data_IF_894933243235
#
_entry.id   IF_894933243235
#
_cell.length_a   1.000
_cell.length_b   1.000
_cell.length_c   1.000
_cell.angle_alpha   90.00
_cell.angle_beta   90.00
_cell.angle_gamma   90.00
#
_symmetry.space_group_name_H-M   'P 1'
#
loop_
_entity.id
_entity.type
_entity.pdbx_description
1 polymer ?
#
# COMPACT_ATOMS: atom_id res chain seq x y z
N UNK A 1 6.69 -49.32 -63.31
CA UNK A 1 6.26 -49.97 -62.16
C UNK A 1 6.92 -48.69 -61.52
N UNK A 2 5.89 -47.80 -61.22
CA UNK A 2 5.94 -46.26 -61.16
C UNK A 2 5.32 -46.41 -59.67
N UNK A 3 7.10 -45.83 -58.92
CA UNK A 3 6.62 -45.12 -57.53
C UNK A 3 5.81 -43.45 -57.38
N UNK A 4 5.22 -43.37 -57.21
CA UNK A 4 4.18 -41.82 -56.56
C UNK A 4 4.87 -41.37 -55.16
N UNK A 5 5.45 -40.32 -55.50
CA UNK A 5 5.91 -40.10 -53.71
C UNK A 5 4.62 -38.88 -53.66
N UNK A 6 4.15 -39.24 -52.53
CA UNK A 6 3.06 -38.28 -52.32
C UNK A 6 3.83 -37.60 -51.11
N UNK A 7 4.24 -36.14 -51.65
CA UNK A 7 4.61 -35.30 -50.76
C UNK A 7 3.93 -34.36 -49.87
N UNK A 8 3.77 -34.71 -48.54
CA UNK A 8 3.01 -34.32 -47.47
C UNK A 8 3.23 -33.30 -47.32
N UNK A 9 1.85 -32.39 -47.47
CA UNK A 9 1.77 -31.04 -47.30
C UNK A 9 1.86 -30.47 -45.74
N UNK A 10 3.32 -29.80 -45.41
CA UNK A 10 3.65 -29.37 -44.52
C UNK A 10 3.45 -28.35 -44.03
N UNK A 11 2.38 -27.69 -43.82
CA UNK A 11 1.84 -26.91 -43.42
C UNK A 11 2.97 -25.95 -42.61
N UNK A 12 3.59 -24.92 -43.21
CA UNK A 12 4.73 -23.81 -42.65
C UNK A 12 3.88 -23.59 -41.29
N UNK A 13 4.47 -23.40 -39.83
CA UNK A 13 4.35 -23.14 -38.75
C UNK A 13 3.58 -21.73 -38.70
N UNK A 14 2.68 -21.26 -37.99
CA UNK A 14 2.31 -19.90 -38.54
C UNK A 14 3.42 -19.14 -38.02
N UNK A 15 3.64 -18.06 -38.81
CA UNK A 15 5.10 -16.84 -38.76
C UNK A 15 4.47 -16.48 -37.77
N UNK A 16 5.62 -15.19 -37.36
CA UNK A 16 5.68 -14.32 -35.72
C UNK A 16 4.64 -13.34 -36.07
N UNK A 17 3.53 -13.42 -36.99
CA UNK A 17 2.97 -12.21 -37.20
C UNK A 17 1.54 -11.58 -36.29
N UNK A 18 1.25 -13.02 -35.57
CA UNK A 18 0.16 -12.32 -34.75
C UNK A 18 0.29 -12.43 -33.53
N UNK A 19 1.31 -11.71 -32.58
CA UNK A 19 1.71 -11.22 -31.12
C UNK A 19 1.59 -10.01 -31.05
N UNK A 20 0.77 -9.38 -31.40
CA UNK A 20 0.32 -8.14 -31.27
C UNK A 20 0.07 -7.89 -29.45
N UNK A 21 0.81 -7.20 -28.83
CA UNK A 21 1.13 -6.68 -27.66
C UNK A 21 -0.41 -6.34 -27.12
N UNK A 22 -1.17 -6.71 -25.47
CA UNK A 22 -1.67 -6.02 -24.62
C UNK A 22 -2.46 -4.87 -25.51
N UNK A 23 -3.65 -4.42 -26.17
CA UNK A 23 -4.17 -3.56 -26.65
C UNK A 23 -4.11 -1.99 -25.84
N UNK A 24 -3.95 -0.64 -25.92
CA UNK A 24 -4.02 0.33 -25.27
C UNK A 24 -5.23 0.25 -24.02
N UNK A 25 -6.63 -0.05 -24.71
CA UNK A 25 -7.16 -0.38 -24.18
C UNK A 25 -7.23 -1.28 -22.71
N UNK A 26 -6.80 -2.66 -22.81
CA UNK A 26 -6.86 -3.54 -21.96
C UNK A 26 -5.28 -2.93 -21.15
N UNK A 27 -4.44 -2.52 -21.33
CA UNK A 27 -3.53 -1.49 -20.24
C UNK A 27 -3.98 -0.40 -19.40
N UNK A 28 -4.95 0.58 -20.00
CA UNK A 28 -5.78 1.39 -19.01
C UNK A 28 -6.83 0.72 -18.22
N UNK A 29 -7.31 -0.30 -19.08
CA UNK A 29 -8.55 -1.04 -18.00
C UNK A 29 -7.99 -1.49 -17.01
N UNK A 30 -7.20 -2.33 -17.14
CA UNK A 30 -5.79 -3.00 -15.79
C UNK A 30 -5.56 -2.08 -15.17
N UNK A 31 -4.87 -1.24 -15.38
CA UNK A 31 -4.14 -0.48 -14.98
C UNK A 31 -5.37 0.70 -13.64
N UNK A 32 -6.33 1.24 -14.36
CA UNK A 32 -7.38 1.46 -13.70
C UNK A 32 -8.12 1.10 -12.39
N UNK A 33 -7.48 -0.23 -11.97
CA UNK A 33 -8.20 -0.94 -10.91
C UNK A 33 -7.23 -0.43 -9.74
N UNK A 34 -5.71 -0.10 -10.07
CA UNK A 34 -4.97 1.10 -9.17
C UNK A 34 -5.29 1.40 -8.62
N UNK A 35 -6.70 2.47 -8.74
CA UNK A 35 -7.53 3.70 -8.64
C UNK A 35 -7.45 2.68 -7.20
N UNK A 36 -8.38 1.67 -7.00
CA UNK A 36 -8.70 0.86 -5.68
C UNK A 36 -7.90 0.88 -4.38
N UNK A 37 -6.94 0.50 -5.61
CA UNK A 37 -5.45 -0.19 -4.45
C UNK A 37 -4.68 1.04 -3.76
N UNK A 38 -4.50 1.87 -4.76
CA UNK A 38 -4.01 3.62 -4.30
C UNK A 38 -4.77 4.33 -3.39
N UNK A 39 -6.16 4.38 -3.43
CA UNK A 39 -7.09 5.22 -2.52
C UNK A 39 -7.21 4.61 -1.16
N UNK A 40 -7.33 3.23 -1.27
CA UNK A 40 -7.39 2.14 0.05
C UNK A 40 -6.06 2.57 0.61
N UNK A 41 -4.91 2.60 0.16
CA UNK A 41 -3.57 2.21 1.11
C UNK A 41 -3.26 4.34 1.50
N UNK A 42 -4.02 5.19 0.99
CA UNK A 42 -3.64 6.28 0.99
C UNK A 42 -4.49 7.05 2.35
N UNK A 43 -5.57 7.26 1.67
CA UNK A 43 -7.22 7.64 2.78
C UNK A 43 -7.24 7.75 3.77
N UNK A 44 -7.82 5.83 4.02
CA UNK A 44 -7.43 5.55 5.82
C UNK A 44 -6.21 5.64 6.48
N UNK A 45 -5.13 5.69 5.95
CA UNK A 45 -3.74 6.03 6.61
C UNK A 45 -3.42 7.33 7.06
N UNK A 46 -4.25 8.68 6.22
CA UNK A 46 -4.35 9.70 6.25
C UNK A 46 -4.97 10.17 7.34
N UNK A 47 -7.06 9.97 7.09
CA UNK A 47 -7.69 10.54 7.80
C UNK A 47 -8.01 9.54 9.00
N UNK A 48 -8.07 8.31 8.63
CA UNK A 48 -9.00 7.60 9.76
C UNK A 48 -8.32 8.03 11.17
N UNK A 49 -6.84 7.75 11.66
CA UNK A 49 -6.90 7.52 12.56
C UNK A 49 -7.03 9.40 13.41
N UNK A 50 -6.91 10.79 12.44
CA UNK A 50 -7.64 11.81 12.79
C UNK A 50 -9.12 11.94 13.06
N UNK A 51 -10.13 11.27 12.16
CA UNK A 51 -11.43 10.77 12.43
C UNK A 51 -11.45 10.58 13.81
N UNK A 52 -11.26 9.40 13.77
CA UNK A 52 -11.00 8.65 14.94
C UNK A 52 -11.20 9.63 16.84
N UNK A 53 -10.17 9.99 16.67
CA UNK A 53 -9.40 10.83 17.52
C UNK A 53 -10.06 12.18 17.79
N UNK A 54 -10.25 12.99 16.67
CA UNK A 54 -11.04 14.39 17.11
C UNK A 54 -12.37 15.19 16.24
N UNK A 55 -12.84 13.99 15.70
CA UNK A 55 -14.22 13.76 15.37
C UNK A 55 -14.86 12.97 16.11
N UNK A 56 -14.32 11.66 16.11
CA UNK A 56 -15.77 10.98 17.33
C UNK A 56 -14.89 10.84 18.85
N UNK A 57 -13.90 11.37 19.14
CA UNK A 57 -13.51 11.71 20.80
C UNK A 57 -13.05 9.71 20.92
N UNK A 58 -12.68 9.73 20.31
CA UNK A 58 -12.04 7.80 20.48
C UNK A 58 -10.24 8.30 20.75
N UNK A 59 -9.98 7.49 22.10
CA UNK A 59 -8.63 7.47 22.54
C UNK A 59 -7.70 7.46 21.93
N UNK A 60 -6.47 7.81 21.77
CA UNK A 60 -5.73 7.77 20.37
C UNK A 60 -5.45 6.49 20.00
N UNK A 61 -4.86 5.74 21.63
CA UNK A 61 -4.62 3.84 21.57
C UNK A 61 -5.43 3.33 20.71
N UNK A 62 -6.58 3.63 21.46
CA UNK A 62 -7.70 2.69 20.84
C UNK A 62 -8.13 3.07 19.33
N UNK A 63 -8.14 4.46 18.88
CA UNK A 63 -8.02 4.24 17.28
C UNK A 63 -7.09 3.91 16.60
N UNK A 64 -5.59 3.29 17.21
CA UNK A 64 -4.76 3.30 16.69
C UNK A 64 -5.28 1.70 16.53
N UNK A 65 -5.70 1.24 17.13
CA UNK A 65 -5.81 -0.16 17.08
C UNK A 65 -7.14 -1.20 16.00
N UNK A 66 -7.97 0.20 16.04
CA UNK A 66 -9.02 0.55 15.01
C UNK A 66 -8.66 0.42 13.48
N UNK A 67 -7.61 1.17 13.51
CA UNK A 67 -6.77 1.69 12.02
C UNK A 67 -6.08 -0.34 11.85
N UNK A 68 -5.31 -0.77 12.67
CA UNK A 68 -4.39 -1.56 12.71
C UNK A 68 -5.40 -3.21 12.41
N UNK A 69 -6.16 -3.21 13.15
CA UNK A 69 -6.67 -4.63 13.09
C UNK A 69 -7.36 -5.42 11.73
N UNK A 70 -8.19 -4.53 11.04
CA UNK A 70 -8.59 -5.10 9.41
C UNK A 70 -7.55 -4.96 8.52
N UNK A 71 -6.41 -4.19 9.05
CA UNK A 71 -5.10 -4.66 8.12
C UNK A 71 -4.24 -5.76 8.50
N UNK A 72 -4.28 -6.07 9.70
CA UNK A 72 -3.63 -7.51 10.17
C UNK A 72 -4.94 -8.57 9.51
N UNK A 73 -6.31 -8.14 9.90
CA UNK A 73 -7.30 -9.41 9.40
C UNK A 73 -6.96 -9.16 7.44
N UNK A 74 -6.63 -8.35 6.99
CA UNK A 74 -6.37 -8.69 5.25
C UNK A 74 -5.15 -9.87 5.15
N UNK A 75 -4.43 -10.39 6.11
CA UNK A 75 -3.42 -11.48 6.20
C UNK A 75 -3.61 -12.46 6.09
N UNK A 76 -5.22 -13.01 7.00
CA UNK A 76 -6.04 -14.17 6.97
C UNK A 76 -6.73 -14.49 6.15
N UNK A 77 -7.42 -12.89 5.30
CA UNK A 77 -8.70 -13.72 4.26
C UNK A 77 -7.70 -13.33 2.81
N UNK A 78 -6.62 -12.99 2.72
CA UNK A 78 -6.17 -13.16 1.06
C UNK A 78 -5.91 -14.44 0.67
N UNK A 79 -5.19 -15.28 1.24
CA UNK A 79 -5.10 -17.06 0.83
C UNK A 79 -6.60 -17.91 0.74
N UNK A 80 -7.76 -16.94 1.50
CA UNK A 80 -8.94 -17.62 1.46
C UNK A 80 -9.40 -17.16 0.13
N UNK A 81 -9.64 -16.15 0.49
CA UNK A 81 -10.36 -15.36 -1.32
C UNK A 81 -9.44 -16.17 -2.83
N UNK A 82 -8.14 -16.00 -2.36
CA UNK A 82 -7.30 -16.59 -3.39
C UNK A 82 -7.65 -17.62 -3.82
N UNK A 83 -8.04 -18.85 -3.51
CA UNK A 83 -8.45 -20.13 -3.40
C UNK A 83 -9.85 -20.20 -3.70
N UNK A 84 -10.63 -19.47 -3.19
CA UNK A 84 -12.35 -18.79 -3.95
C UNK A 84 -12.16 -18.07 -5.22
N UNK A 85 -11.43 -17.47 -5.45
CA UNK A 85 -11.49 -17.23 -6.88
C UNK A 85 -10.74 -18.12 -7.87
N UNK A 86 -9.76 -18.72 -7.43
CA UNK A 86 -9.28 -19.42 -8.42
C UNK A 86 -10.07 -20.77 -9.06
N UNK A 87 -11.19 -21.38 -7.70
CA UNK A 87 -12.31 -22.34 -7.96
C UNK A 87 -13.40 -21.94 -8.33
N UNK A 88 -13.36 -20.42 -8.86
CA UNK A 88 -14.52 -19.80 -9.43
C UNK A 88 -14.85 -19.83 -10.42
N UNK A 89 -15.93 -20.79 -11.59
CA UNK A 89 -16.01 -20.36 -13.07
C UNK A 89 -17.57 -19.71 -13.35
N UNK A 90 -17.40 -18.46 -13.97
CA UNK A 90 -18.61 -17.60 -14.56
C UNK A 90 -18.02 -17.40 -16.06
N UNK A 91 -19.39 -16.84 -16.45
CA UNK A 91 -19.69 -16.68 -17.73
C UNK A 91 -18.75 -15.70 -17.77
N UNK A 92 -18.33 -14.54 -16.82
CA UNK A 92 -17.70 -13.41 -16.93
C UNK A 92 -15.97 -13.67 -16.78
N UNK A 93 -15.24 -14.83 -16.35
CA UNK A 93 -14.06 -15.51 -15.96
C UNK A 93 -13.98 -15.47 -14.93
N UNK A 94 -12.86 -16.31 -14.04
CA UNK A 94 -12.97 -17.00 -13.02
C UNK A 94 -12.73 -15.44 -11.44
N UNK A 95 -12.14 -14.01 -12.06
CA UNK A 95 -11.54 -13.30 -11.06
C UNK A 95 -12.67 -11.79 -11.64
N UNK A 96 -13.62 -11.52 -12.85
CA UNK A 96 -14.26 -10.49 -12.75
C UNK A 96 -15.30 -10.13 -11.93
N UNK A 97 -15.84 -11.20 -11.51
CA UNK A 97 -17.20 -11.23 -10.45
C UNK A 97 -16.48 -10.68 -9.33
N UNK A 98 -15.71 -11.61 -8.64
CA UNK A 98 -14.75 -10.61 -7.37
C UNK A 98 -14.20 -9.15 -7.46
N UNK A 99 -13.85 -8.87 -8.66
CA UNK A 99 -12.95 -7.59 -8.35
C UNK A 99 -14.35 -6.77 -8.78
N UNK A 100 -15.30 -6.89 -9.13
CA UNK A 100 -16.46 -6.29 -9.46
C UNK A 100 -17.36 -6.04 -8.27
N UNK A 101 -17.63 -7.09 -7.49
CA UNK A 101 -18.36 -6.76 -6.41
C UNK A 101 -17.68 -6.89 -5.25
N UNK A 102 -16.73 -7.13 -5.19
CA UNK A 102 -15.47 -6.97 -4.56
C UNK A 102 -15.28 -4.86 -3.80
N UNK A 103 -15.15 -4.44 -5.57
CA UNK A 103 -14.68 -3.01 -5.45
C UNK A 103 -16.05 -2.24 -5.17
N UNK A 104 -17.26 -2.48 -5.09
CA UNK A 104 -18.68 -2.20 -5.02
C UNK A 104 -18.61 -1.87 -3.71
N UNK A 105 -18.68 -3.29 -3.22
CA UNK A 105 -19.19 -3.58 -1.73
C UNK A 105 -17.77 -2.94 -1.07
N UNK A 106 -16.68 -2.78 -1.74
CA UNK A 106 -15.61 -1.92 -0.64
C UNK A 106 -16.11 -0.36 -0.95
N UNK A 107 -16.66 0.60 -1.89
CA UNK A 107 -17.05 1.57 -2.49
C UNK A 107 -18.07 1.94 -1.01
N UNK A 108 -19.18 1.05 -1.05
CA UNK A 108 -20.15 1.07 -0.26
C UNK A 108 -19.66 1.36 1.72
N UNK A 109 -19.04 -0.04 2.10
CA UNK A 109 -18.41 0.19 3.12
C UNK A 109 -17.07 1.47 3.44
N UNK A 110 -16.61 1.78 2.47
CA UNK A 110 -15.91 2.57 2.63
C UNK A 110 -16.37 4.21 2.75
N UNK A 111 -17.65 3.92 1.86
CA UNK A 111 -18.44 5.61 1.97
C UNK A 111 -19.27 5.34 3.69
N UNK A 112 -19.79 4.38 4.12
CA UNK A 112 -20.06 3.86 5.64
C UNK A 112 -19.50 4.17 6.95
N UNK A 113 -18.24 3.60 6.24
CA UNK A 113 -16.78 4.72 7.74
C UNK A 113 -16.81 5.59 7.98
N UNK A 114 -16.62 6.39 6.55
CA UNK A 114 -16.58 8.04 7.14
C UNK A 114 -18.40 8.80 7.10
N UNK A 115 -19.43 7.84 7.05
CA UNK A 115 -20.58 8.63 7.06
C UNK A 115 -21.20 9.37 8.33
N UNK A 116 -20.76 9.41 9.72
CA UNK A 116 -20.75 9.20 11.03
C UNK A 116 -22.05 9.12 11.34
N UNK A 117 -23.10 8.53 11.15
CA UNK A 117 -23.99 8.25 11.18
C UNK A 117 -24.48 8.27 12.54
N UNK A 118 -23.29 7.73 12.95
CA UNK A 118 -23.49 7.37 15.11
C UNK A 118 -21.93 8.09 15.72
N UNK A 119 -22.79 8.47 16.71
CA UNK A 119 -21.58 9.60 17.61
C UNK A 119 -20.76 9.05 18.65
N UNK A 120 -19.75 9.32 19.30
CA UNK A 120 -19.42 8.67 20.61
C UNK A 120 -18.46 7.40 20.53
N UNK A 121 -18.79 6.52 21.16
CA UNK A 121 -18.42 4.97 21.72
C UNK A 121 -19.21 4.24 20.28
N UNK A 122 -20.62 4.42 20.35
CA UNK A 122 -21.37 4.08 18.84
C UNK A 122 -21.19 4.58 17.53
N UNK A 123 -20.31 5.54 17.17
CA UNK A 123 -19.86 6.16 16.37
C UNK A 123 -18.45 5.34 15.83
N UNK A 124 -17.76 5.44 16.98
CA UNK A 124 -16.62 4.15 16.77
C UNK A 124 -16.27 2.71 16.17
N UNK A 125 -17.80 2.50 17.29
CA UNK A 125 -17.87 0.91 17.03
C UNK A 125 -18.30 0.86 15.34
N UNK A 126 -19.30 1.43 15.03
CA UNK A 126 -20.19 1.60 13.84
C UNK A 126 -18.39 1.66 12.80
N UNK A 127 -17.80 2.99 12.79
CA UNK A 127 -16.26 3.18 11.97
C UNK A 127 -15.77 1.86 12.39
N UNK A 128 -15.12 0.86 13.35
CA UNK A 128 -14.36 0.03 13.44
C UNK A 128 -15.01 -0.69 12.45
N UNK A 129 -16.39 -1.56 12.68
CA UNK A 129 -17.20 -2.49 11.60
C UNK A 129 -16.93 -1.97 10.22
N UNK A 130 -17.27 -1.05 10.13
CA UNK A 130 -17.23 -0.13 8.52
C UNK A 130 -15.69 -0.57 7.81
N UNK A 131 -14.68 -0.11 8.57
CA UNK A 131 -13.32 -0.03 8.22
C UNK A 131 -12.95 -1.79 7.63
N UNK A 132 -13.49 -2.45 9.17
CA UNK A 132 -13.26 -4.40 8.93
C UNK A 132 -13.68 -4.54 7.81
N UNK A 133 -15.08 -4.43 7.19
CA UNK A 133 -16.15 -4.60 5.90
C UNK A 133 -15.25 -4.06 5.15
N UNK A 134 -14.58 -2.93 4.65
CA UNK A 134 -14.08 -2.02 3.70
C UNK A 134 -12.57 -2.88 3.47
N UNK A 135 -11.77 -3.37 4.60
CA UNK A 135 -11.06 -4.42 4.25
C UNK A 135 -11.35 -5.59 3.81
N UNK A 136 -12.06 -6.13 4.35
CA UNK A 136 -12.74 -7.55 3.74
C UNK A 136 -13.00 -7.46 2.23
N UNK A 137 -13.66 -6.24 1.97
CA UNK A 137 -14.08 -5.99 0.58
C UNK A 137 -13.18 -5.91 -0.37
N UNK A 138 -12.03 -4.76 0.12
CA UNK A 138 -10.45 -5.12 -0.49
C UNK A 138 -10.10 -6.02 -0.52
N UNK A 139 -9.52 -7.29 0.26
CA UNK A 139 -9.51 -8.52 0.10
C UNK A 139 -9.79 -9.35 -1.23
N UNK A 140 -11.58 -8.89 -1.36
CA UNK A 140 -12.11 -10.04 -2.34
C UNK A 140 -12.22 -9.06 -3.79
N UNK A 141 -11.43 -8.01 -3.67
CA UNK A 141 -10.67 -7.04 -4.83
C UNK A 141 -9.37 -7.35 -4.91
N UNK A 142 -8.87 -6.88 -4.19
CA UNK A 142 -6.82 -6.89 -4.64
C UNK A 142 -6.49 -8.48 -5.16
N UNK A 143 -6.95 -9.33 -3.98
CA UNK A 143 -6.37 -10.76 -4.24
C UNK A 143 -6.60 -11.20 -6.03
N UNK A 144 -8.09 -11.21 -6.20
CA UNK A 144 -7.77 -11.60 -7.72
C UNK A 144 -7.87 -10.48 -8.87
N UNK A 145 -7.67 -9.39 -8.72
CA UNK A 145 -7.01 -8.47 -9.31
C UNK A 145 -5.59 -8.54 -9.62
N UNK A 146 -4.73 -8.36 -8.53
CA UNK A 146 -3.51 -8.93 -8.06
C UNK A 146 -2.56 -9.83 -9.12
N UNK A 147 -3.77 -11.05 -9.23
CA UNK A 147 -3.61 -11.71 -10.16
C UNK A 147 -3.73 -11.95 -11.61
N UNK A 148 -4.92 -10.93 -12.24
CA UNK A 148 -5.65 -11.16 -13.51
C UNK A 148 -4.03 -10.88 -14.40
N UNK A 149 -3.21 -10.19 -14.70
CA UNK A 149 -2.04 -10.07 -15.87
C UNK A 149 -1.44 -11.82 -16.46
N UNK A 150 -1.86 -12.91 -15.10
CA UNK A 150 -1.43 -13.89 -15.90
C UNK A 150 -2.75 -14.79 -16.77
N UNK A 151 -4.07 -13.74 -16.44
CA UNK A 151 -4.69 -14.31 -17.63
C UNK A 151 -4.76 -13.29 -18.67
N UNK A 152 -4.37 -12.35 -18.74
CA UNK A 152 -4.08 -11.23 -19.81
C UNK A 152 -3.42 -10.92 -20.33
N UNK A 153 -2.72 -11.53 -20.43
CA UNK A 153 -1.10 -11.79 -21.15
C UNK A 153 -0.50 -13.11 -20.57
N UNK A 154 0.08 -13.64 -22.54
CA UNK A 154 0.68 -14.75 -22.38
C UNK A 154 2.04 -14.41 -22.66
N UNK A 155 2.35 -13.38 -22.83
CA UNK A 155 4.25 -13.16 -22.68
C UNK A 155 4.47 -12.84 -21.47
N UNK A 156 5.63 -12.92 -20.61
CA UNK A 156 5.86 -12.54 -19.81
C UNK A 156 6.57 -10.57 -19.73
N UNK A 157 6.83 -9.93 -20.94
CA UNK A 157 7.24 -9.00 -21.15
C UNK A 157 5.99 -7.87 -21.05
N UNK A 158 5.15 -8.56 -22.01
CA UNK A 158 3.34 -8.21 -21.12
C UNK A 158 2.69 -8.08 -20.05
N UNK A 159 2.83 -9.09 -18.97
CA UNK A 159 2.90 -8.95 -17.68
C UNK A 159 3.38 -7.84 -16.86
N UNK A 160 4.55 -7.67 -17.76
CA UNK A 160 5.59 -6.65 -16.75
C UNK A 160 5.13 -5.22 -17.34
N UNK A 161 4.69 -5.01 -18.34
CA UNK A 161 4.35 -3.31 -18.63
C UNK A 161 2.86 -3.77 -18.29
N UNK A 162 1.74 -4.50 -17.71
CA UNK A 162 0.63 -4.08 -17.02
C UNK A 162 1.03 -4.13 -16.11
N UNK A 163 1.61 -4.77 -14.88
CA UNK A 163 2.22 -4.54 -13.56
C UNK A 163 2.83 -2.73 -13.49
N UNK A 164 3.82 -2.73 -14.74
CA UNK A 164 4.34 -1.31 -14.60
C UNK A 164 3.41 -0.33 -14.75
N UNK A 165 2.27 -0.38 -15.51
CA UNK A 165 0.96 0.78 -15.29
C UNK A 165 0.46 0.80 -14.75
N UNK A 166 0.27 -0.57 -13.55
CA UNK A 166 -0.39 -0.54 -11.77
C UNK A 166 0.15 0.13 -11.23
N UNK A 167 1.45 -0.17 -11.28
CA UNK A 167 2.23 0.52 -9.98
C UNK A 167 2.51 2.05 -10.49
N UNK A 168 2.36 2.92 -11.70
CA UNK A 168 2.22 3.90 -11.82
C UNK A 168 0.92 4.77 -11.44
N UNK A 169 0.10 4.10 -12.02
CA UNK A 169 -1.68 4.73 -11.11
C UNK A 169 -1.89 4.44 -9.57
N UNK A 170 -1.03 3.58 -9.28
CA UNK A 170 -1.31 3.55 -7.51
C UNK A 170 -0.41 4.83 -7.14
N UNK A 171 0.59 4.84 -7.54
CA UNK A 171 1.47 6.03 -7.15
C UNK A 171 0.39 7.69 -7.55
N UNK A 172 0.01 7.65 -8.46
CA UNK A 172 -1.35 9.08 -9.02
C UNK A 172 -2.01 9.10 -8.06
N UNK A 173 -3.02 7.69 -7.95
CA UNK A 173 -4.16 7.72 -7.32
C UNK A 173 -3.68 8.26 -5.47
N UNK A 174 -2.44 7.58 -4.70
CA UNK A 174 -1.50 8.12 -3.70
C UNK A 174 -2.03 9.86 -3.65
N UNK A 175 -0.99 10.43 -5.08
CA UNK A 175 -0.94 11.56 -4.93
C UNK A 175 -2.29 12.24 -4.50
N UNK A 176 -3.36 12.55 -5.50
CA UNK A 176 -4.60 12.90 -5.81
C UNK A 176 -4.84 12.23 -4.84
N UNK A 177 -5.39 11.36 -3.90
CA UNK A 177 -6.42 11.31 -2.89
C UNK A 177 -6.20 11.67 -2.05
N UNK A 178 -4.36 11.55 -1.67
CA UNK A 178 -3.46 12.06 -0.27
C UNK A 178 -3.55 13.52 -0.35
N UNK A 179 -3.71 14.13 -1.64
CA UNK A 179 -3.51 15.74 -1.51
C UNK A 179 -5.21 16.46 -1.79
N UNK A 180 -6.05 15.67 -2.29
CA UNK A 180 -7.07 16.21 -2.17
C UNK A 180 -8.00 16.07 -1.33
N UNK A 181 -8.21 14.45 -0.46
CA UNK A 181 -8.64 14.60 1.23
C UNK A 181 -8.78 15.38 2.11
N UNK A 182 -7.58 15.95 2.03
CA UNK A 182 -7.42 16.77 3.30
C UNK A 182 -8.22 18.49 3.22
N UNK A 183 -8.09 18.93 1.75
CA UNK A 183 -8.83 20.06 0.95
C UNK A 183 -10.02 19.63 1.65
N UNK A 184 -10.57 18.75 1.27
CA UNK A 184 -11.65 17.96 1.14
C UNK A 184 -12.74 18.19 2.72
N UNK A 185 -11.94 17.41 3.73
CA UNK A 185 -12.02 17.79 5.13
C UNK A 185 -12.21 19.16 5.24
N UNK A 186 -11.30 20.43 5.11
CA UNK A 186 -11.05 21.42 5.30
C UNK A 186 -12.36 22.67 4.86
N UNK A 187 -12.82 21.87 3.48
CA UNK A 187 -13.80 22.68 2.72
C UNK A 187 -15.10 22.39 3.38
N UNK A 188 -15.33 21.31 3.92
CA UNK A 188 -16.39 20.92 5.02
C UNK A 188 -16.42 20.96 6.45
N UNK A 189 -15.38 21.93 7.14
CA UNK A 189 -15.31 22.47 8.65
C UNK A 189 -14.91 21.65 9.18
N UNK A 190 -13.51 20.54 8.77
CA UNK A 190 -13.05 19.81 9.61
C UNK A 190 -13.77 19.16 10.10
N UNK A 191 -15.00 18.83 10.68
CA UNK A 191 -15.35 18.02 11.44
C UNK A 191 -16.30 16.90 10.49
N UNK A 192 -17.29 16.22 11.03
CA UNK A 192 -18.09 15.20 10.17
C UNK A 192 -18.52 15.49 8.78
N UNK A 193 -18.64 16.26 8.71
CA UNK A 193 -19.12 16.75 6.98
C UNK A 193 -17.64 16.58 6.19
N UNK A 194 -16.70 17.45 7.00
CA UNK A 194 -15.33 17.20 6.14
C UNK A 194 -15.56 15.96 5.47
N UNK A 195 -15.17 14.67 6.58
CA UNK A 195 -14.86 13.59 6.81
C UNK A 195 -15.88 12.61 5.48
N UNK A 196 -17.57 13.12 5.40
CA UNK A 196 -17.95 12.43 4.88
C UNK A 196 -17.33 13.29 3.43
N UNK A 197 -17.28 14.08 3.11
CA UNK A 197 -16.44 14.71 1.57
C UNK A 197 -15.36 13.39 1.38
N UNK A 198 -14.68 13.53 2.05
CA UNK A 198 -13.24 12.52 2.25
C UNK A 198 -13.85 11.48 1.49
N UNK A 199 -14.55 10.88 2.63
CA UNK A 199 -14.91 9.32 2.57
C UNK A 199 -15.94 9.11 1.18
N UNK A 200 -16.54 10.13 0.78
CA UNK A 200 -17.41 9.68 -0.82
C UNK A 200 -16.79 10.23 -2.14
N UNK A 201 -15.89 11.09 -1.95
CA UNK A 201 -14.89 10.86 -3.02
C UNK A 201 -13.95 9.80 -2.90
N UNK A 202 -13.72 9.70 -1.65
CA UNK A 202 -12.74 7.95 -1.55
C UNK A 202 -13.64 7.20 -2.45
N UNK A 203 -14.51 7.08 -1.66
CA UNK A 203 -15.50 5.63 -2.29
C UNK A 203 -15.88 6.19 -3.84
N UNK A 204 -16.47 7.38 -4.36
CA UNK A 204 -16.34 7.07 -5.89
C UNK A 204 -15.33 6.98 -6.67
N UNK A 205 -14.00 7.09 -6.19
CA UNK A 205 -12.88 6.87 -6.79
C UNK A 205 -12.84 5.06 -7.23
N UNK A 206 -12.98 4.50 -5.65
CA UNK A 206 -12.94 3.15 -5.75
C UNK A 206 -13.94 2.69 -6.81
N UNK A 207 -15.15 2.82 -6.58
CA UNK A 207 -16.56 2.57 -7.45
C UNK A 207 -16.32 2.71 -9.06
N UNK A 208 -15.46 3.78 -9.24
CA UNK A 208 -15.08 4.26 -10.51
C UNK A 208 -13.86 3.38 -11.32
N UNK A 209 -12.80 3.08 -10.15
CA UNK A 209 -11.81 2.26 -10.30
C UNK A 209 -12.50 0.71 -10.75
N UNK A 210 -13.11 -0.03 -9.86
CA UNK A 210 -13.48 -1.24 -10.09
C UNK A 210 -14.52 -1.68 -11.37
N UNK A 211 -15.25 -0.26 -11.46
CA UNK A 211 -16.12 -0.50 -12.83
C UNK A 211 -15.53 -0.60 -14.61
N UNK A 212 -14.40 0.11 -14.09
CA UNK A 212 -13.74 0.95 -15.28
C UNK A 212 -12.61 -0.68 -15.58
N UNK A 213 -12.17 -0.91 -14.80
CA UNK A 213 -11.17 -2.65 -14.67
C UNK A 213 -11.76 -3.60 -15.23
N UNK A 214 -13.00 -3.46 -14.77
CA UNK A 214 -14.31 -4.67 -15.17
C UNK A 214 -14.87 -4.48 -16.52
N UNK A 215 -15.07 -3.17 -17.12
CA UNK A 215 -15.48 -2.78 -18.40
C UNK A 215 -14.22 -3.00 -19.63
N UNK A 216 -13.29 -2.39 -19.31
CA UNK A 216 -11.36 -2.61 -19.93
C UNK A 216 -11.09 -3.97 -20.27
N UNK A 217 -11.23 -4.96 -19.32
CA UNK A 217 -10.70 -5.83 -19.24
C UNK A 217 -12.01 -6.97 -19.79
N UNK A 218 -13.27 -6.68 -20.32
CA UNK A 218 -14.14 -7.27 -20.80
C UNK A 218 -13.52 -8.50 -21.79
N UNK A 219 -13.09 -7.97 -22.93
CA UNK A 219 -13.19 -9.11 -23.88
C UNK A 219 -12.01 -9.70 -24.33
N UNK A 220 -11.20 -10.27 -23.17
CA UNK A 220 -10.20 -10.88 -22.86
C UNK A 220 -10.73 -12.14 -22.25
N UNK A 221 -11.31 -13.81 -23.14
CA UNK A 221 -12.16 -14.36 -22.70
C UNK A 221 -10.50 -15.39 -21.77
N UNK A 222 -10.39 -15.17 -20.75
CA UNK A 222 -9.45 -16.39 -19.86
C UNK A 222 -9.37 -17.57 -19.92
N UNK A 223 -8.41 -17.73 -20.96
CA UNK A 223 -8.12 -19.29 -20.53
C UNK A 223 -7.85 -19.45 -19.41
N UNK A 224 -8.46 -20.73 -18.92
CA UNK A 224 -8.39 -21.20 -17.01
C UNK A 224 -7.37 -21.56 -16.86
N UNK A 225 -6.36 -20.79 -16.25
CA UNK A 225 -4.96 -20.78 -15.54
C UNK A 225 -5.35 -22.13 -14.76
N UNK A 226 -3.82 -22.90 -15.22
CA UNK A 226 -4.22 -23.99 -14.45
C UNK A 226 -3.85 -23.93 -12.91
N UNK A 227 -4.82 -24.60 -11.89
CA UNK A 227 -4.66 -24.48 -10.68
C UNK A 227 -3.24 -24.97 -10.02
N UNK A 228 -2.73 -24.67 -10.00
CA UNK A 228 -1.49 -25.03 -8.49
C UNK A 228 -2.11 -25.70 -7.96
N UNK A 229 -1.57 -27.12 -7.79
CA UNK A 229 -1.69 -28.17 -6.82
C UNK A 229 -1.25 -27.58 -5.68
N UNK A 230 -1.96 -28.02 -4.53
CA UNK A 230 -1.21 -27.19 -3.36
C UNK A 230 -0.57 -26.07 -3.13
N UNK A 231 -1.01 -24.94 -3.08
CA UNK A 231 -0.83 -23.91 -2.33
C UNK A 231 -0.22 -24.45 -0.16
N UNK A 232 0.87 -23.95 -0.18
CA UNK A 232 1.26 -24.62 1.48
C UNK A 232 0.58 -23.68 2.04
N UNK A 233 -0.36 -24.13 3.09
CA UNK A 233 -0.90 -23.47 4.18
C UNK A 233 0.06 -22.22 4.85
N UNK A 234 -0.71 -20.94 5.21
CA UNK A 234 0.43 -19.73 5.91
C UNK A 234 1.06 -20.44 6.78
N UNK A 235 1.02 -21.35 7.94
CA UNK A 235 1.96 -21.88 8.78
C UNK A 235 3.38 -22.66 7.82
N UNK A 236 3.06 -23.10 6.86
CA UNK A 236 3.80 -23.67 6.17
C UNK A 236 4.92 -22.42 5.06
N UNK A 237 4.38 -21.29 4.84
CA UNK A 237 4.94 -20.33 4.41
C UNK A 237 5.55 -20.27 5.17
N UNK A 238 5.35 -19.26 6.32
CA UNK A 238 5.86 -18.59 7.40
C UNK A 238 7.22 -19.69 8.01
N UNK A 239 7.30 -20.92 8.03
CA UNK A 239 8.23 -21.86 8.06
C UNK A 239 9.17 -22.13 7.30
N UNK A 240 8.46 -21.59 6.40
CA UNK A 240 9.74 -21.96 5.03
C UNK A 240 10.53 -20.56 4.89
N UNK A 241 9.78 -19.34 5.41
CA UNK A 241 10.36 -17.79 5.16
C UNK A 241 11.38 -18.16 6.11
N UNK A 242 10.92 -18.44 7.70
CA UNK A 242 11.98 -18.71 8.56
C UNK A 242 13.16 -19.76 8.56
N UNK A 243 13.05 -20.09 7.96
CA UNK A 243 14.18 -21.30 7.27
C UNK A 243 15.51 -20.47 6.65
N UNK A 244 15.31 -19.15 6.12
CA UNK A 244 16.36 -18.22 5.25
C UNK A 244 16.50 -17.00 6.34
N UNK A 245 17.84 -16.95 7.13
CA UNK A 245 18.17 -16.01 8.26
C UNK A 245 18.43 -14.56 6.72
N UNK A 246 18.66 -14.58 5.50
CA UNK A 246 18.74 -13.53 4.51
C UNK A 246 17.74 -12.85 4.46
N UNK A 247 16.53 -13.86 4.18
CA UNK A 247 15.12 -13.70 3.83
C UNK A 247 14.40 -12.55 5.00
N UNK A 248 14.23 -13.43 6.35
CA UNK A 248 14.18 -12.96 7.48
C UNK A 248 15.03 -11.52 7.59
N UNK A 249 15.99 -11.11 7.44
CA UNK A 249 16.54 -9.83 7.55
C UNK A 249 15.98 -9.05 6.32
N UNK A 250 15.91 -9.46 5.62
CA UNK A 250 14.92 -8.50 4.51
C UNK A 250 13.42 -8.22 4.67
N UNK A 251 12.66 -9.27 5.25
CA UNK A 251 11.50 -9.29 5.61
C UNK A 251 11.59 -8.41 7.32
N UNK A 252 12.31 -8.11 8.30
CA UNK A 252 12.81 -7.27 9.04
C UNK A 252 12.70 -5.86 8.71
N UNK A 253 13.53 -5.82 7.63
CA UNK A 253 13.86 -3.90 6.93
C UNK A 253 12.45 -3.73 6.28
N UNK A 254 12.03 -4.34 5.63
CA UNK A 254 10.64 -4.15 4.80
C UNK A 254 9.51 -3.42 6.02
N UNK A 255 9.73 -4.67 6.79
CA UNK A 255 8.15 -4.08 7.90
C UNK A 255 8.98 -2.85 8.31
N UNK A 256 9.91 -2.70 9.25
CA UNK A 256 10.32 -1.25 9.80
C UNK A 256 10.41 -0.47 8.99
N UNK A 257 10.54 -0.35 7.89
CA UNK A 257 10.44 0.93 6.74
C UNK A 257 8.92 1.34 6.51
N UNK A 258 7.90 0.16 6.51
CA UNK A 258 6.83 0.37 6.17
C UNK A 258 6.39 0.98 7.54
N UNK A 259 6.60 0.73 8.90
CA UNK A 259 6.31 1.46 10.11
C UNK A 259 6.63 2.91 10.17
N UNK A 260 7.52 3.18 9.35
CA UNK A 260 8.03 4.58 9.26
C UNK A 260 7.13 5.24 8.31
N UNK A 261 6.86 4.37 7.18
CA UNK A 261 5.91 5.36 6.36
C UNK A 261 4.84 5.44 7.20
N UNK A 262 4.09 4.32 7.83
CA UNK A 262 2.65 4.44 7.91
C UNK A 262 2.47 5.58 9.11
N UNK A 263 3.44 5.55 10.18
CA UNK A 263 3.66 6.67 11.05
C UNK A 263 3.90 8.04 10.42
N UNK A 264 4.46 8.56 9.50
CA UNK A 264 4.49 9.61 8.58
C UNK A 264 2.94 10.05 8.12
N UNK A 265 2.26 9.15 7.27
CA UNK A 265 0.60 8.96 7.17
C UNK A 265 0.18 9.57 7.77
N UNK A 266 0.11 8.56 9.18
CA UNK A 266 -1.07 9.04 10.25
C UNK A 266 -0.82 10.24 10.68
N UNK A 267 0.84 10.55 11.07
CA UNK A 267 1.17 11.92 11.89
C UNK A 267 0.57 13.19 11.21
N UNK A 268 0.96 12.91 9.76
CA UNK A 268 0.97 14.30 9.13
C UNK A 268 -0.21 15.21 9.22
N UNK A 269 -1.76 15.00 9.34
CA UNK A 269 -2.64 15.54 10.24
C UNK A 269 -2.22 16.74 11.45
N UNK A 270 -2.16 15.55 12.33
CA UNK A 270 -1.36 16.29 13.72
C UNK A 270 -0.33 17.04 13.66
N UNK A 271 0.35 16.67 13.14
CA UNK A 271 1.88 17.70 12.78
C UNK A 271 1.19 19.16 11.80
N UNK A 272 0.90 19.24 11.02
CA UNK A 272 0.06 20.09 10.32
C UNK A 272 -0.69 20.99 11.45
N UNK A 273 -1.78 20.37 11.90
CA UNK A 273 -2.62 21.10 12.80
C UNK A 273 -2.09 21.87 13.92
N UNK A 274 -0.94 20.72 14.98
CA UNK A 274 -0.65 21.20 15.85
C UNK A 274 0.65 21.72 15.91
N UNK A 275 1.33 21.32 15.02
CA UNK A 275 3.02 21.91 14.79
C UNK A 275 3.03 23.20 13.74
N UNK A 276 2.11 22.93 12.68
CA UNK A 276 2.38 24.17 11.45
C UNK A 276 1.47 24.99 11.73
N UNK A 277 0.21 25.24 12.65
CA UNK A 277 -0.89 25.62 12.99
C UNK A 277 -1.83 25.97 11.83
N UNK A 278 -1.59 24.94 10.27
CA UNK A 278 -2.04 24.80 9.50
C UNK A 278 -2.78 23.99 8.95
N UNK A 279 -4.41 23.30 8.89
CA UNK A 279 -4.67 21.82 8.65
C UNK A 279 -4.41 22.04 7.06
N UNK A 280 -4.53 22.78 6.28
CA UNK A 280 -4.40 23.39 4.68
C UNK A 280 -2.55 22.41 4.66
N UNK A 281 -1.81 22.44 5.58
CA UNK A 281 -0.69 22.06 5.12
C UNK A 281 -0.85 20.96 5.06
N UNK A 282 -1.11 19.73 4.86
CA UNK A 282 -1.63 18.00 5.12
C UNK A 282 -0.92 17.81 3.62
N UNK A 283 -1.94 18.55 2.68
CA UNK A 283 -2.04 18.63 0.91
C UNK A 283 -0.28 18.61 0.92
N UNK A 284 -0.02 20.05 0.51
CA UNK A 284 1.25 20.17 0.49
C UNK A 284 2.89 19.06 1.23
N UNK A 285 2.55 18.62 2.11
CA UNK A 285 2.95 17.51 3.04
C UNK A 285 3.71 16.35 2.56
N UNK A 286 1.84 15.79 1.86
CA UNK A 286 1.56 14.30 1.08
C UNK A 286 2.25 14.79 0.09
N UNK A 287 1.96 15.71 -0.81
CA UNK A 287 2.52 15.86 -2.17
C UNK A 287 4.44 15.93 -2.04
N UNK A 288 4.78 16.78 -1.22
CA UNK A 288 6.34 16.97 -0.74
C UNK A 288 7.12 15.57 -0.62
N UNK A 289 6.18 14.68 -0.29
CA UNK A 289 6.62 12.93 0.11
C UNK A 289 6.09 12.33 -1.24
N UNK A 290 5.51 12.97 -1.66
CA UNK A 290 4.95 11.74 -2.86
C UNK A 290 5.66 12.09 -4.17
N UNK A 291 5.57 12.92 -4.42
CA UNK A 291 6.17 13.76 -5.98
C UNK A 291 7.73 13.28 -6.11
N UNK A 292 8.87 13.58 -5.19
CA UNK A 292 10.02 13.47 -5.07
C UNK A 292 10.16 11.39 -5.17
N UNK A 293 9.42 10.94 -4.51
CA UNK A 293 9.25 9.30 -4.53
C UNK A 293 8.76 8.67 -6.22
N UNK A 294 8.21 9.78 -6.98
CA UNK A 294 7.91 9.24 -8.07
C UNK A 294 9.05 9.57 -9.42
N UNK A 295 9.66 11.24 -8.66
CA UNK A 295 10.77 11.58 -9.60
C UNK A 295 12.24 11.13 -9.81
N UNK A 296 12.60 10.85 -8.43
CA UNK A 296 13.62 10.53 -8.30
C UNK A 296 13.83 8.55 -7.90
N UNK A 297 13.19 8.10 -8.77
CA UNK A 297 13.67 6.77 -8.62
C UNK A 297 14.19 6.77 -9.82
N UNK A 298 14.38 7.38 -11.18
CA UNK A 298 15.14 6.90 -12.02
C UNK A 298 16.85 7.59 -11.62
N UNK A 299 17.05 8.01 -10.77
CA UNK A 299 18.14 9.00 -9.99
C UNK A 299 18.97 7.17 -9.31
N UNK A 300 17.74 6.70 -8.39
CA UNK A 300 18.08 5.62 -7.70
C UNK A 300 18.60 4.45 -8.31
N UNK A 301 17.91 3.97 -9.61
CA UNK A 301 18.47 2.98 -10.63
C UNK A 301 19.91 2.85 -10.62
N UNK A 302 20.56 4.17 -11.25
CA UNK A 302 22.01 4.29 -11.15
C UNK A 302 22.91 4.32 -10.18
N UNK A 303 22.26 3.94 -8.46
CA UNK A 303 23.41 3.68 -7.35
C UNK A 303 23.13 2.00 -7.53
N UNK A 304 23.92 1.07 -7.08
CA UNK A 304 23.96 -0.17 -6.50
C UNK A 304 24.08 -0.73 -5.75
N UNK A 305 23.72 -1.67 -4.82
CA UNK A 305 23.92 -2.59 -4.10
C UNK A 305 23.74 -1.71 -2.37
N UNK A 306 24.45 -2.04 -1.46
CA UNK A 306 23.73 -2.22 0.30
C UNK A 306 24.49 -0.58 0.03
N UNK A 307 25.43 0.62 -0.55
CA UNK A 307 25.55 2.01 -0.19
C UNK A 307 24.37 2.45 -0.88
N UNK A 308 23.62 2.16 -1.82
CA UNK A 308 22.71 3.24 -2.39
C UNK A 308 21.37 2.63 -0.82
N UNK A 309 21.05 1.73 -0.16
CA UNK A 309 19.75 1.56 0.23
C UNK A 309 20.78 2.72 1.67
N UNK A 310 21.86 2.45 2.07
CA UNK A 310 22.52 3.23 3.37
C UNK A 310 22.32 4.66 3.21
N UNK A 311 22.58 5.10 1.66
CA UNK A 311 22.38 6.45 1.04
C UNK A 311 20.76 7.39 1.25
N UNK A 312 20.02 6.24 0.82
CA UNK A 312 18.23 5.87 0.59
C UNK A 312 17.83 6.15 2.42
N UNK A 313 18.29 5.29 3.37
CA UNK A 313 17.63 5.37 4.76
C UNK A 313 18.81 6.89 5.24
N UNK A 314 19.84 7.45 5.04
CA UNK A 314 20.24 8.56 5.95
C UNK A 314 19.57 9.14 5.21
N UNK A 315 19.47 10.00 4.01
CA UNK A 315 18.79 10.94 3.51
C UNK A 315 17.15 10.62 3.92
N UNK A 316 16.32 9.20 4.34
CA UNK A 316 15.29 9.52 4.89
C UNK A 316 15.11 10.09 6.39
N UNK A 317 16.23 9.32 7.02
CA UNK A 317 16.62 9.83 8.47
C UNK A 317 16.31 11.12 8.76
N UNK A 318 17.88 11.68 7.97
CA UNK A 318 17.82 13.34 8.21
C UNK A 318 16.78 14.40 8.10
N UNK A 319 15.74 13.51 6.70
CA UNK A 319 14.59 14.47 6.27
C UNK A 319 13.34 14.11 7.83
N UNK A 320 13.14 13.00 8.35
CA UNK A 320 12.67 13.06 9.73
C UNK A 320 12.76 13.50 11.05
N UNK A 321 14.60 13.99 10.66
CA UNK A 321 14.96 14.43 11.94
C UNK A 321 14.96 15.77 11.94
N UNK A 322 15.00 16.12 10.89
CA UNK A 322 14.58 17.56 10.37
C UNK A 322 12.89 18.46 11.06
N UNK A 323 12.11 17.82 11.12
CA UNK A 323 10.93 17.93 11.56
C UNK A 323 11.14 18.09 12.79
N UNK A 324 11.92 17.78 13.78
CA UNK A 324 12.35 17.88 14.89
C UNK A 324 12.20 19.50 15.49
N UNK A 325 13.13 20.16 14.42
CA UNK A 325 13.17 21.66 14.46
C UNK A 325 12.30 22.39 14.08
N UNK A 326 11.16 21.57 13.03
CA UNK A 326 10.14 22.55 12.64
C UNK A 326 9.53 23.76 13.32
N UNK A 327 9.63 23.71 14.64
CA UNK A 327 9.03 25.31 15.57
C UNK A 327 10.12 26.31 15.38
N UNK A 328 11.12 26.01 14.74
CA UNK A 328 12.26 26.89 14.61
C UNK A 328 12.35 27.29 12.78
N UNK A 329 11.64 26.34 12.31
CA UNK A 329 11.81 26.44 11.04
C UNK A 329 11.41 27.09 10.02
N UNK A 330 11.51 28.15 8.74
CA UNK A 330 10.32 28.21 8.00
C UNK A 330 9.67 27.30 7.03
N UNK A 331 8.13 27.30 7.26
CA UNK A 331 7.37 25.95 6.24
C UNK A 331 8.21 25.44 4.83
N UNK A 332 8.95 26.34 4.27
CA UNK A 332 9.48 25.48 2.91
C UNK A 332 10.56 24.93 3.63
N UNK A 333 11.35 25.01 4.64
CA UNK A 333 12.27 24.13 4.90
C UNK A 333 11.76 23.03 5.72
N UNK A 334 10.34 22.75 5.60
CA UNK A 334 9.61 21.39 6.65
C UNK A 334 8.89 20.93 5.15
N UNK A 335 9.14 21.51 4.30
CA UNK A 335 8.50 20.90 2.99
C UNK A 335 9.39 19.91 2.51
N UNK A 336 10.38 20.92 2.32
CA UNK A 336 11.60 20.36 2.24
C UNK A 336 12.95 19.10 2.57
N UNK A 337 12.23 19.11 4.15
CA UNK A 337 11.81 18.50 4.88
C UNK A 337 11.60 16.95 4.23
N UNK A 338 10.72 17.42 3.80
CA UNK A 338 9.54 15.84 3.48
C UNK A 338 9.84 15.70 2.32
N UNK A 339 10.43 16.59 1.27
CA UNK A 339 10.85 16.11 -0.19
C UNK A 339 12.01 15.22 0.17
N UNK A 340 12.95 15.72 1.33
CA UNK A 340 13.86 14.74 1.75
C UNK A 340 13.65 12.99 1.79
N UNK A 341 12.86 13.39 3.08
CA UNK A 341 12.30 11.69 3.55
C UNK A 341 11.81 11.14 2.09
N UNK A 342 10.79 11.74 1.27
CA UNK A 342 10.27 11.08 0.23
C UNK A 342 11.39 10.40 -0.53
N UNK A 343 12.78 11.29 -1.14
CA UNK A 343 13.54 10.60 -2.06
C UNK A 343 14.37 9.54 -0.92
N UNK A 344 14.69 9.77 -0.32
CA UNK A 344 15.13 8.58 0.11
C UNK A 344 14.29 7.24 0.67
N UNK A 345 13.16 7.75 0.80
CA UNK A 345 11.60 6.85 0.26
C UNK A 345 11.83 5.79 -0.56
N UNK A 346 12.02 6.71 -1.82
CA UNK A 346 12.10 6.32 -3.51
C UNK A 346 13.05 4.71 -3.42
N UNK A 347 14.90 5.47 -2.61
CA UNK A 347 15.82 5.18 -2.81
C UNK A 347 15.51 3.45 -1.89
N UNK A 348 14.85 3.31 -0.75
CA UNK A 348 14.86 2.39 -0.19
C UNK A 348 14.06 1.30 -0.51
N UNK A 349 12.79 1.93 -0.93
CA UNK A 349 11.67 1.12 -1.23
C UNK A 349 12.25 0.24 -2.66
N UNK A 350 13.16 0.75 -3.71
CA UNK A 350 13.49 0.40 -5.06
C UNK A 350 14.58 -0.65 -4.15
N UNK A 351 15.61 -0.19 -3.58
CA UNK A 351 16.93 -1.49 -3.39
C UNK A 351 15.52 -2.85 -2.48
N UNK A 352 15.10 -2.68 -1.67
CA UNK A 352 14.34 -3.61 -0.81
C UNK A 352 13.68 -4.53 -1.88
N UNK A 353 13.26 -4.62 -2.97
CA UNK A 353 12.12 -4.86 -4.18
C UNK A 353 13.07 -5.60 -4.99
N UNK A 354 14.18 -4.74 -5.28
CA UNK A 354 15.82 -5.55 -5.93
C UNK A 354 16.09 -6.87 -5.27
N UNK A 355 16.05 -6.65 -3.91
CA UNK A 355 16.80 -7.96 -3.00
C UNK A 355 15.99 -9.17 -2.79
N UNK A 356 14.48 -8.41 -3.30
CA UNK A 356 13.36 -9.72 -3.20
C UNK A 356 13.88 -11.24 -3.71
N UNK A 357 13.96 -11.08 -5.24
CA UNK A 357 14.77 -11.82 -6.33
C UNK A 357 16.16 -12.74 -6.02
N UNK A 358 16.90 -12.04 -5.60
CA UNK A 358 18.07 -12.56 -5.15
C UNK A 358 17.64 -13.25 -3.87
N UNK A 359 16.94 -12.99 -3.01
CA UNK A 359 16.82 -13.76 -1.70
C UNK A 359 16.32 -14.90 -2.50
N UNK A 360 14.74 -15.06 -3.17
CA UNK A 360 14.40 -16.30 -4.21
C UNK A 360 15.00 -16.82 -5.33
N UNK A 361 15.99 -16.71 -5.24
CA UNK A 361 16.95 -17.05 -6.26
C UNK A 361 18.12 -18.15 -5.76
N UNK A 362 18.37 -17.45 -4.65
CA UNK A 362 19.30 -18.01 -3.26
C UNK A 362 18.34 -19.36 -2.60
N UNK A 363 16.94 -18.99 -2.33
CA UNK A 363 16.56 -19.95 -1.41
C UNK A 363 16.60 -21.04 -2.47
N UNK A 364 16.31 -21.18 -3.70
CA UNK A 364 16.08 -22.00 -4.78
C UNK A 364 16.85 -22.80 -4.97
N UNK A 365 18.25 -22.32 -4.76
CA UNK A 365 19.83 -23.02 -5.40
C UNK A 365 20.19 -23.32 -3.71
N UNK A 366 19.49 -23.00 -3.32
CA UNK A 366 20.13 -24.15 -1.54
C UNK A 366 18.80 -25.12 -1.23
N UNK A 367 17.65 -25.02 -1.56
CA UNK A 367 17.12 -26.19 -1.03
C UNK A 367 16.67 -27.10 -2.43
N UNK A 368 16.46 -26.61 -3.43
CA UNK A 368 15.94 -26.89 -4.91
C UNK A 368 14.69 -26.92 -5.56
N UNK A 369 14.00 -25.55 -4.28
CA UNK A 369 12.47 -25.99 -4.63
C UNK A 369 11.82 -24.22 -4.84
N UNK A 370 11.14 -24.53 -6.25
CA UNK A 370 10.54 -23.21 -6.54
C UNK A 370 9.69 -22.52 -5.66
N UNK A 371 9.81 -21.48 -3.96
CA UNK A 371 8.96 -21.26 -3.63
C UNK A 371 8.80 -19.47 -3.84
N UNK A 372 9.29 -19.06 -5.14
CA UNK A 372 9.35 -17.65 -4.87
C UNK A 372 7.44 -16.75 -4.81
N UNK A 373 6.91 -17.82 -5.10
CA UNK A 373 5.52 -16.89 -4.49
C UNK A 373 5.44 -16.98 -3.21
N UNK A 374 5.61 -17.98 -2.33
CA UNK A 374 5.45 -18.26 -1.12
C UNK A 374 6.22 -16.99 -0.59
N UNK A 375 7.49 -16.42 -0.85
CA UNK A 375 8.59 -15.80 -0.20
C UNK A 375 7.88 -13.86 -0.87
N UNK A 376 7.59 -14.23 -2.16
CA UNK A 376 6.84 -12.94 -2.24
C UNK A 376 5.70 -12.47 -1.35
N UNK A 377 4.90 -13.42 -1.39
CA UNK A 377 3.33 -13.06 -0.60
C UNK A 377 3.94 -12.91 1.24
N UNK A 378 4.65 -13.43 1.94
CA UNK A 378 5.48 -13.24 2.67
C UNK A 378 5.44 -11.81 3.15
N UNK A 379 6.63 -11.28 2.28
CA UNK A 379 7.01 -9.89 2.14
C UNK A 379 5.97 -9.12 1.83
N UNK A 380 5.16 -9.25 0.96
CA UNK A 380 4.16 -8.04 0.78
C UNK A 380 3.28 -8.44 2.33
N UNK A 381 2.86 -9.38 3.13
CA UNK A 381 2.45 -8.98 3.78
C UNK A 381 2.44 -8.83 5.07
N UNK A 382 4.33 -8.63 5.42
CA UNK A 382 4.58 -7.88 5.66
C UNK A 382 4.95 -6.57 5.96
N UNK A 383 4.87 -6.06 4.09
CA UNK A 383 4.95 -4.70 4.16
C UNK A 383 3.50 -4.08 4.68
N UNK A 384 2.48 -4.95 4.25
CA UNK A 384 0.98 -4.02 4.65
C UNK A 384 1.02 -4.29 5.85
N UNK A 385 1.46 -5.25 7.21
CA UNK A 385 1.31 -5.24 8.33
C UNK A 385 2.30 -4.44 8.52
N UNK A 386 3.39 -3.79 8.63
CA UNK A 386 4.36 -2.57 8.96
C UNK A 386 3.71 -1.45 8.69
N UNK A 387 3.07 -1.06 7.43
CA UNK A 387 1.99 0.33 7.24
C UNK A 387 0.95 0.42 7.93
N UNK A 388 0.57 -0.58 8.55
CA UNK A 388 -0.96 -0.40 9.60
C UNK A 388 -0.13 -0.77 11.01
N UNK A 389 0.93 -1.35 11.40
CA UNK A 389 1.31 -1.01 12.44
C UNK A 389 1.59 0.23 12.77
N UNK A 390 2.15 1.11 11.87
CA UNK A 390 2.81 2.84 11.78
C UNK A 390 1.61 4.05 12.72
N UNK A 391 0.60 3.65 11.78
CA UNK A 391 -1.06 4.72 12.60
C UNK A 391 -1.24 3.93 14.37
N UNK A 392 -0.78 2.59 14.62
CA UNK A 392 -1.34 2.03 16.04
C UNK A 392 -0.08 2.82 16.98
N UNK A 393 1.43 2.54 16.84
CA UNK A 393 2.01 2.94 17.60
C UNK A 393 2.24 4.48 17.56
N UNK A 394 2.16 4.86 16.61
CA UNK A 394 1.92 6.92 16.37
C UNK A 394 0.48 7.22 17.20
N UNK A 395 -0.69 6.33 17.35
CA UNK A 395 -1.82 6.32 18.33
C UNK A 395 -1.21 6.29 19.71
N UNK A 396 -0.43 5.07 20.08
CA UNK A 396 -0.10 4.77 21.42
C UNK A 396 0.87 5.96 21.93
N UNK A 397 1.83 6.47 20.90
CA UNK A 397 2.77 7.70 21.34
C UNK A 397 2.21 9.19 21.81
N UNK A 398 0.77 9.51 20.95
CA UNK A 398 0.09 10.19 21.10
C UNK A 398 -1.18 10.00 23.00
N UNK A 399 -0.83 9.14 22.88
CA UNK A 399 -1.82 8.67 23.85
C UNK A 399 -0.70 8.57 25.78
N UNK A 400 0.36 8.12 25.21
CA UNK A 400 1.50 8.03 26.41
C UNK A 400 1.66 9.38 26.56
N UNK A 401 1.72 10.08 25.49
CA UNK A 401 1.82 11.70 25.94
C UNK A 401 0.95 12.60 26.49
N UNK A 402 -0.06 12.04 26.37
CA UNK A 402 -1.59 12.97 27.23
C UNK A 402 -2.33 13.73 26.22
N UNK A 403 -2.31 13.08 25.18
CA UNK A 403 -3.21 13.40 23.62
C UNK A 403 -4.46 13.79 24.00
N UNK A 404 -4.79 15.03 23.84
CA UNK A 404 -6.41 14.66 24.22
C UNK A 404 -7.18 15.34 22.98
N UNK A 405 -8.14 13.65 22.88
CA UNK A 405 -8.98 13.32 21.83
C UNK A 405 -10.58 14.45 21.99
N UNK A 406 -10.84 15.16 20.96
CA UNK A 406 -12.25 15.58 21.07
C UNK A 406 -13.28 15.39 20.02
N UNK A 407 -14.55 15.77 20.65
CA UNK A 407 -15.61 15.22 20.05
C UNK A 407 -16.68 15.65 18.90
N UNK A 408 -15.85 16.93 19.08
CA UNK A 408 -16.43 18.10 18.03
C UNK A 408 -15.93 18.26 16.57
N UNK A 409 -14.66 17.57 16.05
CA UNK A 409 -14.33 18.07 14.83
C UNK A 409 -13.37 19.20 14.85
N UNK A 410 -13.18 19.95 15.81
CA UNK A 410 -12.13 21.05 16.12
C UNK A 410 -11.28 20.65 17.30
N UNK A 411 -9.81 20.36 16.93
CA UNK A 411 -8.89 19.89 17.82
C UNK A 411 -8.96 20.76 19.05
N UNK A 412 -9.01 20.08 19.95
CA UNK A 412 -8.63 20.44 21.65
C UNK A 412 -7.53 21.03 21.73
N UNK A 413 -7.11 21.79 22.34
CA UNK A 413 -6.03 22.35 22.81
C UNK A 413 -5.07 21.46 22.94
N UNK A 414 -3.68 20.98 23.19
CA UNK A 414 -2.91 20.47 23.57
C UNK A 414 -1.85 20.86 24.44
N UNK A 415 -1.87 20.03 25.75
CA UNK A 415 -0.48 20.28 26.53
C UNK A 415 0.44 20.05 25.41
N UNK A 416 1.77 20.79 26.56
CA UNK A 416 3.25 21.12 26.04
C UNK A 416 4.05 19.44 25.52
N UNK A 417 3.75 19.03 26.97
CA UNK A 417 4.10 17.22 26.55
C UNK A 417 3.28 16.89 25.11
N UNK A 418 1.97 16.82 24.77
CA UNK A 418 1.55 15.95 23.76
C UNK A 418 1.75 16.77 22.55
N UNK A 419 1.95 18.19 22.30
CA UNK A 419 2.98 18.39 21.17
C UNK A 419 3.98 18.25 21.02
N UNK A 420 5.31 17.60 21.71
CA UNK A 420 6.56 17.17 21.44
C UNK A 420 6.34 15.87 21.34
N UNK A 421 5.17 15.16 22.27
CA UNK A 421 4.57 13.88 21.67
C UNK A 421 4.50 13.49 19.84
N UNK A 422 3.38 14.27 19.21
CA UNK A 422 3.24 14.39 17.96
C UNK A 422 4.75 14.45 17.72
N UNK A 423 5.27 15.57 17.92
CA UNK A 423 6.80 15.91 16.90
C UNK A 423 7.89 14.62 16.95
N UNK A 424 8.06 14.06 17.75
CA UNK A 424 8.74 12.87 17.85
C UNK A 424 8.34 11.63 17.60
N UNK A 425 6.90 11.60 18.13
CA UNK A 425 6.04 10.26 16.66
C UNK A 425 6.35 11.04 15.48
N UNK A 426 6.24 11.79 15.03
CA UNK A 426 6.25 12.30 13.63
C UNK A 426 7.52 12.20 12.77
N UNK A 427 9.02 12.74 13.57
CA UNK A 427 9.91 12.98 13.41
C UNK A 427 11.18 11.59 13.86
N UNK A 428 10.84 11.35 15.18
CA UNK A 428 12.04 10.53 15.87
C UNK A 428 11.63 9.07 15.39
N UNK A 429 9.88 8.82 15.53
CA UNK A 429 10.16 7.31 15.80
C UNK A 429 10.13 6.90 14.12
N UNK A 430 10.08 7.64 12.79
CA UNK A 430 10.00 6.76 11.88
C UNK A 430 11.90 7.05 11.47
N UNK A 431 12.75 7.89 11.87
CA UNK A 431 13.74 8.00 11.93
C UNK A 431 14.73 6.47 12.82
N UNK A 432 14.37 6.25 13.74
CA UNK A 432 14.43 5.19 14.36
C UNK A 432 14.28 4.17 13.86
N UNK A 433 13.35 3.77 13.10
CA UNK A 433 12.96 2.85 12.32
C UNK A 433 13.60 1.91 11.37
N UNK A 434 14.24 3.43 10.03
CA UNK A 434 15.11 3.66 9.24
C UNK A 434 16.26 3.22 9.61
N UNK A 435 16.55 4.07 10.78
CA UNK A 435 17.88 3.47 11.28
C UNK A 435 17.80 1.65 11.36
N UNK A 436 17.12 1.17 12.09
CA UNK A 436 17.35 -0.05 12.85
C UNK A 436 17.12 -1.06 11.30
N UNK A 437 16.09 -0.68 10.19
CA UNK A 437 16.46 -1.79 9.20
C UNK A 437 17.40 -1.23 8.81
N UNK A 438 18.35 -0.24 8.08
CA UNK A 438 19.45 -0.17 7.65
C UNK A 438 21.01 -0.98 8.31
N UNK A 439 20.53 -0.87 9.75
CA UNK A 439 21.48 -1.70 10.61
C UNK A 439 21.01 -2.99 10.81
N UNK A 440 20.15 -3.36 10.10
CA UNK A 440 19.57 -5.19 9.84
C UNK A 440 19.57 -5.79 8.57
N UNK A 441 20.36 -4.64 7.65
CA UNK A 441 20.56 -4.94 6.37
C UNK A 441 22.25 -4.90 6.08
N UNK A 442 22.98 -4.31 6.75
CA UNK A 442 24.19 -4.45 7.07
C UNK A 442 24.72 -5.65 7.29
N UNK A 443 23.77 -6.55 8.50
CA UNK A 443 24.31 -7.67 8.80
C UNK A 443 23.55 -8.75 7.99
N UNK A 444 23.14 -8.71 6.74
CA UNK A 444 22.70 -9.17 5.70
C UNK A 444 23.81 -9.60 4.81
N UNK A 445 24.65 -8.61 4.56
CA UNK A 445 25.94 -8.65 3.56
C UNK A 445 27.33 -9.03 4.12
N UNK A 446 27.15 -9.71 5.39
CA UNK A 446 28.51 -10.09 5.73
C UNK A 446 28.30 -11.66 5.71
N UNK A 447 29.56 -12.16 4.81
CA UNK A 447 30.07 -13.01 4.40
C UNK A 447 29.70 -14.40 5.37
N UNK A 448 28.96 -15.66 5.69
CA UNK A 448 29.53 -15.85 6.71
C UNK A 448 30.74 -17.00 6.20
#
# INVERSE_FOLDING_TARGET
MAVTDTEGDRSAPPGPADAAGPTRRLRLGYASGALVTGTFTTLPGLLLLPYLTDTLGVGAALAGVVVFVPKAWDAVLNPLVGRASDRTRTRWGSRRPYVLGGGLAMALAFALTFSGLLSGSAGAWFTATGYLLTATAFAFFQVPYAAMPAELADREEDRVRLVAGRVAVIGVAALVTGALSPVLVDAGGGGLTGHRWAGLFGATVIAVGALWVCAGTARTAGGAAAVPADEPTLRAQFAAARADPAFMALLRCVVLQSVATGVLLAGAPYFARHVLHDSSGVGPLVAAFVAPNLLTMPLWSRLRGPRGYAVASALFTAGCLLFLASPVLPEGAVLLSMALAGTGHAGQLLFLYALLPDCIARDTARTGRHRGGVLAGVFTTGEGLGVALGPFLYGLVLQLCGYVSSGTGHAAEQTTTARIGILAGFGALPALAAVAAALLLRAYHRPY
#
